data_IF_424656428763
#
_entry.id   IF_424656428763
#
_cell.length_a   1.000
_cell.length_b   1.000
_cell.length_c   1.000
_cell.angle_alpha   90.00
_cell.angle_beta   90.00
_cell.angle_gamma   90.00
#
_symmetry.space_group_name_H-M   'P 1'
#
loop_
_entity.id
_entity.type
_entity.pdbx_description
1 polymer ?
#
# COMPACT_ATOMS: atom_id res chain seq x y z
N UNK A 1 29.39 51.45 -2.35
CA UNK A 1 29.53 49.90 -3.18
C UNK A 1 28.62 48.87 -1.72
N UNK A 2 27.77 49.23 -2.67
CA UNK A 2 25.96 47.97 -2.15
C UNK A 2 26.32 46.86 -3.01
N UNK A 3 26.78 45.84 -3.03
CA UNK A 3 26.15 44.74 -3.36
C UNK A 3 25.07 43.89 -2.75
N UNK A 4 24.28 43.57 -4.32
CA UNK A 4 22.98 43.36 -3.85
C UNK A 4 22.82 41.69 -3.84
N UNK A 5 22.30 41.85 -2.86
CA UNK A 5 21.29 40.21 -2.30
C UNK A 5 20.32 39.88 -3.04
N UNK A 6 20.39 39.02 -3.93
CA UNK A 6 19.31 38.58 -4.61
C UNK A 6 19.06 37.29 -5.60
N UNK A 7 19.42 36.44 -5.16
CA UNK A 7 19.47 35.29 -5.62
C UNK A 7 19.35 34.05 -4.70
N UNK A 8 17.53 33.61 -4.80
CA UNK A 8 17.72 32.89 -3.52
C UNK A 8 15.88 32.51 -3.55
N UNK A 9 15.31 32.73 -4.37
CA UNK A 9 13.66 32.44 -4.31
C UNK A 9 13.28 31.97 -5.69
N UNK A 10 13.63 30.76 -6.11
CA UNK A 10 12.73 30.45 -7.57
C UNK A 10 13.12 29.25 -7.86
N UNK A 11 13.07 28.12 -6.54
CA UNK A 11 13.27 26.58 -7.12
C UNK A 11 11.55 25.73 -5.71
N UNK A 12 10.61 26.01 -6.07
CA UNK A 12 9.28 26.04 -5.14
C UNK A 12 8.20 25.67 -5.86
N UNK A 13 7.72 25.92 -7.57
CA UNK A 13 6.61 25.70 -7.82
C UNK A 13 6.45 24.66 -9.52
N UNK A 14 7.39 23.91 -9.24
CA UNK A 14 7.05 22.85 -10.18
C UNK A 14 6.77 21.14 -9.30
N UNK A 15 6.51 20.65 -8.39
CA UNK A 15 6.55 19.58 -7.56
C UNK A 15 4.87 18.99 -7.52
N UNK A 16 4.08 19.52 -7.83
CA UNK A 16 2.59 19.37 -7.30
C UNK A 16 2.11 18.18 -8.73
N UNK A 17 2.94 17.21 -9.52
CA UNK A 17 1.96 16.51 -9.87
C UNK A 17 3.08 14.82 -10.00
N UNK A 18 4.04 14.75 -8.62
CA UNK A 18 4.79 13.72 -8.33
C UNK A 18 4.00 12.64 -7.46
N UNK A 19 2.90 11.78 -8.24
CA UNK A 19 2.70 11.05 -7.68
C UNK A 19 3.61 10.36 -6.42
N UNK A 20 3.07 9.46 -5.66
CA UNK A 20 4.28 8.63 -4.87
C UNK A 20 5.24 7.42 -5.73
N UNK A 21 5.71 8.32 -6.96
CA UNK A 21 7.48 7.86 -7.55
C UNK A 21 8.61 7.47 -7.07
N UNK A 22 9.28 6.81 -7.54
CA UNK A 22 10.66 6.85 -6.50
C UNK A 22 11.67 8.15 -6.49
N UNK A 23 11.87 8.50 -5.18
CA UNK A 23 13.10 9.32 -4.77
C UNK A 23 14.27 9.33 -5.65
N UNK A 24 14.65 10.11 -6.34
CA UNK A 24 15.62 10.17 -7.21
C UNK A 24 17.02 9.41 -6.64
N UNK A 25 17.65 8.37 -7.07
CA UNK A 25 19.21 7.96 -7.26
C UNK A 25 19.72 8.83 -7.23
N UNK A 26 20.26 9.37 -5.58
CA UNK A 26 21.28 9.66 -5.39
C UNK A 26 22.57 8.40 -5.10
N UNK A 27 23.48 8.13 -6.43
CA UNK A 27 24.55 7.17 -6.09
C UNK A 27 25.54 7.28 -5.17
N UNK A 28 25.11 5.70 -4.23
CA UNK A 28 25.71 5.31 -2.93
C UNK A 28 25.27 5.85 -1.61
N UNK A 29 24.12 6.33 -1.44
CA UNK A 29 23.89 5.82 -0.31
C UNK A 29 22.21 5.95 0.01
N UNK A 30 21.47 4.73 -0.42
CA UNK A 30 20.06 4.50 -0.80
C UNK A 30 19.12 4.64 0.71
N UNK A 31 19.89 5.32 1.31
CA UNK A 31 18.88 5.42 3.15
C UNK A 31 17.25 6.34 2.53
N UNK A 32 17.21 6.51 1.65
CA UNK A 32 15.67 6.75 1.19
C UNK A 32 15.27 6.12 -0.35
N UNK A 33 15.32 4.90 -0.43
CA UNK A 33 14.99 3.93 -1.36
C UNK A 33 13.53 3.93 -0.90
N UNK A 34 12.93 2.89 -1.74
CA UNK A 34 11.18 2.86 -1.17
C UNK A 34 11.91 1.55 -0.27
N UNK A 35 12.25 0.87 -0.69
CA UNK A 35 13.01 -1.09 -0.36
C UNK A 35 13.53 -0.45 1.52
N UNK A 36 14.51 0.50 1.77
CA UNK A 36 14.85 1.44 2.62
C UNK A 36 13.48 1.49 3.37
N UNK A 37 12.71 2.75 3.32
CA UNK A 37 11.34 2.78 3.60
C UNK A 37 10.27 2.15 3.89
N UNK A 38 10.22 1.25 2.75
CA UNK A 38 8.72 0.24 3.67
C UNK A 38 9.13 -1.14 3.74
N UNK A 39 10.56 -1.69 3.61
CA UNK A 39 11.41 -2.18 4.05
C UNK A 39 10.11 -3.75 3.71
N UNK A 40 10.64 -4.25 2.33
CA UNK A 40 9.13 -5.37 2.10
C UNK A 40 9.01 -6.59 2.71
N UNK A 41 10.52 -6.69 2.69
CA UNK A 41 10.45 -8.60 3.08
C UNK A 41 10.18 -8.55 4.78
N UNK A 42 10.56 -7.71 5.84
CA UNK A 42 9.71 -7.31 6.67
C UNK A 42 8.43 -7.25 6.80
N UNK A 43 7.77 -6.53 6.11
CA UNK A 43 6.05 -6.40 6.18
C UNK A 43 5.59 -7.86 5.64
N UNK A 44 6.57 -8.43 4.39
CA UNK A 44 5.52 -9.49 4.39
C UNK A 44 6.01 -10.89 5.11
N UNK A 45 6.93 -11.18 6.15
CA UNK A 45 7.76 -11.46 7.24
C UNK A 45 6.29 -11.38 8.34
N UNK A 46 5.71 -10.40 8.47
CA UNK A 46 4.63 -9.76 9.10
C UNK A 46 3.83 -9.89 9.13
N UNK A 47 3.10 -10.36 8.19
CA UNK A 47 1.85 -10.75 7.82
C UNK A 47 1.52 -12.08 7.23
N UNK A 48 0.56 -12.74 7.67
CA UNK A 48 0.57 -14.28 7.49
C UNK A 48 0.08 -14.71 6.13
N UNK A 49 0.90 -14.59 5.24
CA UNK A 49 0.99 -14.97 3.98
C UNK A 49 1.60 -16.58 3.64
N UNK A 50 0.87 -17.47 3.29
CA UNK A 50 1.71 -18.64 3.28
C UNK A 50 1.90 -19.45 1.80
N UNK A 51 2.31 -20.11 2.15
CA UNK A 51 2.10 -20.79 0.14
C UNK A 51 0.87 -21.90 -0.05
N UNK A 52 0.18 -21.02 -1.22
CA UNK A 52 -1.22 -21.70 -1.47
C UNK A 52 -2.69 -20.58 -0.94
N UNK A 53 -1.94 -19.65 -0.50
CA UNK A 53 -2.67 -18.12 0.23
C UNK A 53 -3.27 -17.53 -1.06
N UNK A 54 -4.48 -17.30 -0.90
CA UNK A 54 -5.38 -15.88 -1.89
C UNK A 54 -5.13 -14.47 -1.20
N UNK A 55 -4.39 -14.16 -1.73
CA UNK A 55 -3.97 -12.64 -1.30
C UNK A 55 -4.48 -11.20 -2.41
N UNK A 56 -5.02 -10.41 -1.60
CA UNK A 56 -5.01 -8.95 -2.61
C UNK A 56 -3.79 -8.18 -2.38
N UNK A 57 -3.35 -7.48 -3.62
CA UNK A 57 -2.78 -6.30 -3.53
C UNK A 57 -3.44 -5.26 -3.85
N UNK A 58 -3.83 -4.48 -2.74
CA UNK A 58 -4.92 -3.49 -3.80
C UNK A 58 -4.34 -2.24 -3.66
N UNK A 59 -4.25 -1.60 -4.37
CA UNK A 59 -3.67 -0.05 -5.08
C UNK A 59 -1.90 -0.63 -5.60
N UNK A 60 -2.30 -1.81 -5.85
CA UNK A 60 -0.53 -2.23 -6.60
C UNK A 60 0.33 -1.24 -7.19
N UNK A 61 -0.59 -0.53 -8.14
CA UNK A 61 0.64 0.35 -8.45
C UNK A 61 1.35 -0.27 -9.41
N UNK A 62 2.57 -0.04 -9.58
CA UNK A 62 3.31 -0.89 -10.27
C UNK A 62 3.95 -1.59 -10.25
N UNK A 63 3.56 -2.75 -9.06
CA UNK A 63 3.67 -3.99 -8.84
C UNK A 63 4.54 -4.32 -7.83
N UNK A 64 5.14 -3.56 -7.20
CA UNK A 64 6.20 -3.90 -5.95
C UNK A 64 6.25 -4.56 -4.46
N UNK A 65 4.80 -4.52 -4.31
CA UNK A 65 4.69 -5.96 -3.79
C UNK A 65 4.18 -6.79 -4.12
N UNK A 66 3.04 -6.53 -5.31
CA UNK A 66 2.65 -8.06 -6.10
C UNK A 66 3.52 -9.24 -6.57
N UNK A 67 5.08 -8.94 -7.15
CA UNK A 67 5.94 -10.07 -7.49
C UNK A 67 6.37 -10.37 -5.61
N UNK A 68 6.60 -10.39 -4.65
CA UNK A 68 6.89 -10.57 -3.93
C UNK A 68 5.98 -11.66 -3.02
N UNK A 69 4.83 -11.09 -3.44
CA UNK A 69 3.28 -11.80 -2.79
C UNK A 69 3.00 -13.23 -3.35
N UNK A 70 3.45 -12.65 -5.15
CA UNK A 70 3.20 -14.21 -5.76
C UNK A 70 4.66 -15.32 -5.65
N UNK A 71 5.76 -15.15 -5.03
CA UNK A 71 6.78 -15.68 -5.24
C UNK A 71 6.20 -16.26 -3.86
N UNK A 72 5.57 -15.62 -2.79
CA UNK A 72 5.71 -15.98 -1.16
C UNK A 72 4.57 -17.02 -1.53
N UNK A 73 3.43 -17.08 -1.76
CA UNK A 73 1.54 -17.63 -2.02
C UNK A 73 2.59 -18.72 -3.22
N UNK A 74 3.54 -18.49 -4.08
CA UNK A 74 3.73 -20.11 -4.95
C UNK A 74 2.59 -20.27 -6.08
N UNK A 75 3.44 -21.44 -6.65
CA UNK A 75 2.22 -22.23 -7.63
C UNK A 75 0.95 -22.30 -7.17
N UNK A 76 0.50 -22.56 -6.16
CA UNK A 76 -0.71 -23.24 -5.53
C UNK A 76 -1.41 -22.18 -4.80
N UNK A 77 -1.04 -20.69 -4.78
CA UNK A 77 -1.71 -19.38 -4.49
C UNK A 77 -2.19 -19.02 -5.24
N UNK A 78 -2.81 -18.12 -4.83
CA UNK A 78 -2.85 -16.79 -5.98
C UNK A 78 -2.99 -14.60 -5.83
N UNK A 79 -2.69 -14.37 -6.06
CA UNK A 79 -2.14 -12.85 -5.84
C UNK A 79 -3.57 -12.36 -6.69
N UNK A 80 -4.13 -11.29 -6.57
CA UNK A 80 -5.38 -10.46 -6.62
C UNK A 80 -4.95 -8.90 -6.69
N UNK A 81 -4.05 -8.10 -7.88
CA UNK A 81 -3.46 -7.22 -8.27
C UNK A 81 -4.26 -6.21 -8.31
N UNK A 82 -4.67 -5.51 -7.21
CA UNK A 82 -6.21 -4.65 -7.67
C UNK A 82 -5.72 -2.98 -7.71
N UNK A 83 -5.85 -2.70 -9.31
CA UNK A 83 -5.57 -0.92 -9.04
C UNK A 83 -6.26 -0.17 -10.00
N UNK A 84 -6.69 1.12 -9.62
CA UNK A 84 -7.78 1.65 -10.67
C UNK A 84 -6.98 2.60 -10.98
N UNK A 85 -6.26 2.69 -11.43
CA UNK A 85 -5.63 3.62 -12.73
C UNK A 85 -5.44 2.67 -14.15
N UNK A 86 -5.56 3.11 -15.30
CA UNK A 86 -6.12 2.36 -16.35
C UNK A 86 -4.48 2.15 -16.92
N UNK A 87 -3.77 2.91 -16.71
CA UNK A 87 -2.66 3.26 -17.30
C UNK A 87 -1.85 1.92 -16.44
N UNK A 88 -1.68 1.77 -14.83
CA UNK A 88 -0.59 1.22 -14.44
C UNK A 88 -1.39 -0.27 -13.91
N UNK A 89 -2.86 -0.12 -14.06
CA UNK A 89 -3.38 -1.51 -14.43
C UNK A 89 -2.35 -2.18 -15.91
N UNK A 90 -2.73 -1.77 -16.65
CA UNK A 90 -2.05 -2.02 -17.94
C UNK A 90 -0.19 -2.33 -18.17
N UNK A 91 0.17 -1.72 -17.39
CA UNK A 91 1.85 -1.69 -16.58
C UNK A 91 1.49 -3.09 -15.96
N UNK A 92 0.97 -3.21 -14.93
CA UNK A 92 1.38 -4.62 -14.28
C UNK A 92 0.99 -5.73 -15.19
N UNK A 93 -0.53 -5.89 -15.87
CA UNK A 93 -0.30 -6.93 -17.12
C UNK A 93 0.70 -6.96 -17.79
N UNK A 94 1.29 -6.21 -18.42
CA UNK A 94 3.16 -6.05 -19.35
C UNK A 94 3.67 -6.87 -18.09
N UNK A 95 4.00 -6.36 -17.13
CA UNK A 95 4.83 -6.87 -15.95
C UNK A 95 4.52 -8.57 -15.35
N UNK A 96 3.34 -9.23 -15.46
CA UNK A 96 2.65 -10.33 -14.67
C UNK A 96 3.03 -11.24 -16.45
N UNK A 97 2.90 -10.86 -17.42
CA UNK A 97 3.57 -11.28 -19.28
C UNK A 97 4.92 -11.15 -18.94
N UNK A 98 6.20 -10.55 -18.72
CA UNK A 98 7.22 -10.57 -18.41
C UNK A 98 7.90 -11.84 -17.99
N UNK A 99 7.38 -11.62 -16.45
CA UNK A 99 7.64 -12.26 -15.76
C UNK A 99 6.87 -14.13 -15.94
N UNK A 100 5.99 -14.11 -16.72
CA UNK A 100 5.31 -15.75 -17.07
C UNK A 100 4.65 -16.24 -15.34
N UNK A 101 4.04 -14.78 -14.80
CA UNK A 101 3.30 -15.25 -13.34
C UNK A 101 1.91 -15.92 -14.04
N UNK A 102 1.79 -17.43 -13.44
CA UNK A 102 0.66 -17.79 -13.95
C UNK A 102 -0.34 -17.48 -12.50
N UNK A 103 0.28 -16.67 -11.04
CA UNK A 103 -0.37 -16.77 -10.22
C UNK A 103 -1.18 -15.33 -9.58
N UNK A 104 -1.27 -14.85 -11.45
CA UNK A 104 -1.07 -12.95 -11.06
C UNK A 104 -2.63 -12.91 -11.21
N UNK A 105 -3.65 -12.34 -11.28
CA UNK A 105 -4.77 -11.66 -12.12
C UNK A 105 -4.72 -10.30 -11.56
N UNK A 106 -4.36 -9.43 -12.59
CA UNK A 106 -5.03 -7.88 -12.53
C UNK A 106 -6.23 -7.63 -12.78
N UNK A 107 -6.69 -7.09 -11.32
CA UNK A 107 -8.17 -5.91 -11.23
C UNK A 107 -8.34 -4.54 -11.41
N UNK A 108 -9.14 -4.89 -12.48
CA UNK A 108 -9.38 -3.03 -12.76
C UNK A 108 -10.66 -3.18 -11.01
N UNK A 109 -10.15 -2.41 -10.51
CA UNK A 109 -10.55 -1.89 -9.14
C UNK A 109 -11.40 -0.88 -9.34
N UNK A 110 -12.10 -0.21 -8.81
CA UNK A 110 -13.42 0.66 -8.36
C UNK A 110 -12.69 1.48 -7.26
N UNK A 111 -12.95 2.67 -7.00
CA UNK A 111 -12.53 3.30 -6.03
C UNK A 111 -13.14 3.86 -4.97
N UNK A 112 -14.94 2.70 -4.76
CA UNK A 112 -15.55 2.60 -3.96
C UNK A 112 -15.76 0.79 -3.76
N UNK A 113 -15.44 0.02 -4.72
CA UNK A 113 -15.15 -1.34 -4.51
C UNK A 113 -13.62 -1.87 -5.19
N UNK A 114 -12.93 -3.01 -4.44
CA UNK A 114 -11.76 -3.46 -5.54
C UNK A 114 -12.29 -4.68 -6.42
N UNK A 115 -13.21 -5.15 -6.16
CA UNK A 115 -14.21 -6.43 -7.26
C UNK A 115 -13.34 -7.41 -7.35
N UNK A 116 -12.99 -7.36 -6.00
CA UNK A 116 -12.29 -9.18 -5.71
C UNK A 116 -13.46 -10.33 -5.48
N UNK A 117 -12.68 -11.42 -5.85
CA UNK A 117 -14.17 -12.62 -5.42
C UNK A 117 -14.50 -12.53 -4.47
N UNK A 118 -16.13 -12.99 -3.76
CA UNK A 118 -16.24 -13.15 -2.59
C UNK A 118 -16.08 -14.55 -1.90
N UNK A 119 -15.48 -13.82 -0.92
CA UNK A 119 -15.33 -15.01 0.33
C UNK A 119 -13.80 -15.95 0.29
N UNK A 120 -13.20 -15.29 -0.81
CA UNK A 120 -12.36 -16.40 -0.91
C UNK A 120 -10.68 -15.33 -0.19
N UNK A 121 -10.62 -14.08 -0.16
CA UNK A 121 -9.70 -13.58 0.05
C UNK A 121 -8.62 -14.20 1.59
N UNK A 122 -7.75 -14.25 1.71
CA UNK A 122 -7.02 -14.73 3.19
C UNK A 122 -6.27 -13.32 3.72
N UNK A 123 -5.57 -12.99 2.97
CA UNK A 123 -5.01 -11.87 2.90
C UNK A 123 -4.50 -10.33 2.18
N UNK A 124 -5.26 -9.13 2.64
CA UNK A 124 -5.02 -8.29 1.77
C UNK A 124 -3.93 -7.46 2.66
N UNK A 125 -3.39 -6.81 1.61
CA UNK A 125 -2.36 -5.78 1.84
C UNK A 125 -2.81 -4.42 0.79
N UNK A 126 -3.04 -3.47 2.00
CA UNK A 126 -2.76 -1.94 1.47
C UNK A 126 -1.44 -1.43 1.88
N UNK A 127 -0.99 -0.55 0.71
CA UNK A 127 0.29 -0.52 0.85
C UNK A 127 0.55 1.35 0.53
N UNK A 128 0.34 2.74 1.13
CA UNK A 128 0.61 4.00 0.79
C UNK A 128 -0.81 4.28 0.10
N UNK A 129 -2.18 3.42 0.19
CA UNK A 129 -3.33 3.30 -0.61
C UNK A 129 -4.58 3.98 0.11
N UNK A 130 -4.59 3.30 2.01
CA UNK A 130 -5.61 3.83 2.46
C UNK A 130 -6.11 5.55 2.71
N UNK A 131 -4.80 6.43 2.71
CA UNK A 131 -5.21 8.02 2.69
C UNK A 131 -5.97 8.39 1.18
N UNK A 132 -5.78 7.90 -0.15
CA UNK A 132 -6.65 7.62 -0.99
C UNK A 132 -8.11 7.12 -1.13
N UNK A 133 -8.62 6.30 -0.31
CA UNK A 133 -9.99 6.35 -0.54
C UNK A 133 -10.64 7.05 0.06
N UNK A 134 -11.81 7.65 -0.55
CA UNK A 134 -12.09 8.41 -0.23
C UNK A 134 -13.21 8.31 1.13
N UNK A 135 -14.21 7.43 0.76
CA UNK A 135 -15.22 6.52 1.84
C UNK A 135 -14.39 5.50 2.65
N UNK A 136 -13.28 5.57 3.37
CA UNK A 136 -12.37 4.03 3.90
C UNK A 136 -13.53 3.36 4.05
N UNK A 137 -14.69 3.82 4.93
CA UNK A 137 -15.35 3.28 6.09
C UNK A 137 -16.45 2.10 4.90
N UNK A 138 -16.88 2.88 4.17
CA UNK A 138 -17.62 2.18 3.63
C UNK A 138 -16.77 0.91 2.25
N UNK A 139 -15.75 1.73 2.20
CA UNK A 139 -14.69 0.80 1.28
C UNK A 139 -14.06 -0.40 2.00
N UNK A 140 -14.10 -0.69 3.26
CA UNK A 140 -13.55 -1.20 3.76
C UNK A 140 -15.03 -2.51 4.59
N UNK A 141 -15.82 -1.74 4.62
CA UNK A 141 -17.21 -2.68 4.98
C UNK A 141 -17.75 -3.44 3.60
N UNK A 142 -17.21 -2.69 2.92
CA UNK A 142 -17.43 -3.71 1.07
C UNK A 142 -16.95 -4.89 0.88
N UNK A 143 -15.82 -4.56 1.24
CA UNK A 143 -14.44 -5.47 1.42
C UNK A 143 -14.12 -6.56 2.29
N UNK A 144 -15.15 -6.67 3.67
CA UNK A 144 -15.63 -7.68 4.25
C UNK A 144 -16.10 -8.85 3.13
N UNK A 145 -17.08 -8.55 2.28
CA UNK A 145 -17.83 -9.82 1.58
C UNK A 145 -16.58 -10.51 1.14
N UNK A 146 -15.50 -9.77 0.29
CA UNK A 146 -14.40 -10.66 -0.49
C UNK A 146 -13.69 -11.80 0.41
N UNK A 147 -13.49 -11.50 2.22
CA UNK A 147 -13.12 -12.00 2.77
C UNK A 147 -13.17 -13.49 3.13
N UNK A 148 -12.36 -14.31 3.34
CA UNK A 148 -12.51 -15.93 3.60
C UNK A 148 -12.28 -15.84 5.35
N UNK A 149 -12.97 -16.78 5.64
CA UNK A 149 -13.01 -16.93 7.33
C UNK A 149 -11.63 -17.07 7.86
N UNK A 150 -11.41 -15.95 8.76
CA UNK A 150 -10.02 -15.72 9.58
C UNK A 150 -9.20 -14.84 8.61
N UNK A 151 -9.59 -13.91 7.81
CA UNK A 151 -8.52 -12.92 6.52
C UNK A 151 -8.05 -12.09 7.64
N UNK A 152 -6.98 -11.67 7.24
CA UNK A 152 -6.13 -10.47 7.70
C UNK A 152 -6.35 -9.46 6.70
N UNK A 153 -6.03 -8.22 7.43
CA UNK A 153 -6.17 -6.78 6.34
C UNK A 153 -5.00 -6.28 6.85
N UNK A 154 -3.73 -6.02 6.13
CA UNK A 154 -2.55 -5.17 6.40
C UNK A 154 -2.24 -3.92 5.75
N UNK A 155 -2.46 -3.02 6.57
CA UNK A 155 -2.56 -1.53 6.19
C UNK A 155 -1.07 -0.62 6.60
N UNK A 156 -0.16 -0.65 5.69
CA UNK A 156 1.25 0.26 5.48
C UNK A 156 0.64 1.59 5.19
N UNK A 157 0.94 2.62 5.83
CA UNK A 157 0.12 3.78 6.07
C UNK A 157 1.29 4.94 6.49
N UNK A 158 1.38 6.04 5.32
CA UNK A 158 2.59 7.01 5.83
C UNK A 158 1.79 7.85 7.01
N UNK A 159 3.24 7.91 8.10
CA UNK A 159 1.91 8.55 9.27
C UNK A 159 2.25 9.97 8.95
N UNK A 160 0.88 10.54 9.65
CA UNK A 160 0.41 11.66 9.29
C UNK A 160 1.30 13.08 10.06
N UNK A 161 2.25 12.72 10.74
CA UNK A 161 3.21 13.62 11.61
C UNK A 161 4.48 14.16 11.15
N UNK A 162 5.21 14.92 11.43
CA UNK A 162 7.05 15.27 10.76
C UNK A 162 7.20 14.34 10.50
N UNK A 163 7.12 12.86 10.40
CA UNK A 163 7.55 11.52 9.73
C UNK A 163 7.74 11.90 8.10
N UNK A 164 6.12 11.94 8.04
CA UNK A 164 6.17 12.56 6.49
C UNK A 164 7.13 12.65 6.17
N UNK A 165 8.01 14.24 6.23
CA UNK A 165 8.76 14.36 5.63
C UNK A 165 9.73 13.61 4.52
N UNK A 166 10.31 12.97 5.77
CA UNK A 166 11.24 11.59 5.18
C UNK A 166 10.55 11.11 3.96
N UNK A 167 9.34 11.04 3.50
CA UNK A 167 8.87 10.59 2.27
C UNK A 167 8.88 11.95 1.88
N UNK A 168 9.40 13.11 1.69
CA UNK A 168 8.68 14.30 0.89
C UNK A 168 7.85 14.40 0.82
N UNK A 169 6.55 14.16 1.75
CA UNK A 169 5.56 14.24 1.51
C UNK A 169 4.46 15.46 2.59
N UNK A 170 4.02 16.03 2.60
CA UNK A 170 3.32 17.37 3.22
C UNK A 170 2.92 16.95 4.49
N UNK A 171 2.94 17.74 5.84
CA UNK A 171 2.44 17.30 6.70
C UNK A 171 1.30 17.10 6.63
N UNK A 172 0.46 15.95 7.28
CA UNK A 172 -1.04 15.73 7.02
C UNK A 172 -1.40 14.29 5.85
N UNK A 173 -0.38 14.53 5.18
CA UNK A 173 -0.52 13.56 3.80
C UNK A 173 -1.55 12.38 3.79
N UNK A 174 -0.66 11.38 5.28
CA UNK A 174 -0.99 10.36 5.95
C UNK A 174 -2.00 9.84 6.77
N UNK A 175 -2.53 9.13 6.77
CA UNK A 175 -3.91 9.07 7.92
C UNK A 175 -3.11 8.31 9.41
N UNK A 176 -3.78 9.07 10.32
CA UNK A 176 -3.39 8.94 11.93
C UNK A 176 -4.15 7.27 12.20
N UNK A 177 -2.80 7.01 13.03
CA UNK A 177 -3.08 5.36 12.98
C UNK A 177 -4.48 5.75 14.03
N UNK A 178 -4.36 6.14 15.21
CA UNK A 178 -5.81 6.27 15.86
C UNK A 178 -7.25 6.21 14.81
N UNK A 179 -7.10 6.63 13.75
CA UNK A 179 -8.35 7.48 12.68
C UNK A 179 -8.30 6.05 12.39
N UNK A 180 -7.55 5.91 11.82
CA UNK A 180 -7.38 4.58 10.78
C UNK A 180 -7.94 2.97 11.80
N UNK A 181 -7.41 3.39 12.72
CA UNK A 181 -8.61 2.17 13.94
C UNK A 181 -9.83 2.36 14.29
N UNK A 182 -10.28 3.67 14.44
CA UNK A 182 -11.89 3.70 15.03
C UNK A 182 -12.36 3.51 13.13
N UNK A 183 -11.60 4.04 12.55
CA UNK A 183 -12.56 4.12 10.88
C UNK A 183 -12.73 2.29 10.52
N UNK A 184 -11.68 1.27 10.81
CA UNK A 184 -11.48 0.19 10.83
C UNK A 184 -12.40 -0.79 11.60
N UNK A 185 -12.80 -0.62 13.26
CA UNK A 185 -13.35 -0.96 13.98
C UNK A 185 -15.54 -0.67 13.49
N UNK A 186 -15.34 0.63 12.68
CA UNK A 186 -16.51 1.31 11.97
C UNK A 186 -17.21 0.69 11.06
N UNK A 187 -16.34 -0.47 10.58
CA UNK A 187 -16.34 -0.91 9.29
C UNK A 187 -16.38 -2.76 9.89
N UNK A 188 -16.10 -2.38 10.97
CA UNK A 188 -16.46 -4.00 11.73
C UNK A 188 -15.48 -4.73 11.52
N UNK A 189 -14.18 -4.36 11.50
CA UNK A 189 -12.70 -4.80 11.97
C UNK A 189 -11.82 -5.01 13.50
N UNK A 190 -11.26 -5.69 13.65
CA UNK A 190 -10.44 -5.76 14.91
C UNK A 190 -8.76 -5.23 15.16
N UNK A 191 -8.51 -4.46 15.85
CA UNK A 191 -7.17 -4.94 15.20
C UNK A 191 -6.01 -5.97 15.98
N UNK A 192 -5.28 -6.37 15.21
CA UNK A 192 -4.84 -7.76 16.23
C UNK A 192 -3.05 -7.67 16.09
N UNK A 193 -2.45 -6.46 15.35
CA UNK A 193 -0.88 -6.42 15.53
C UNK A 193 -0.88 -4.88 15.06
N UNK A 194 0.20 -4.51 15.64
CA UNK A 194 0.33 -3.30 15.36
C UNK A 194 2.08 -3.31 15.18
N UNK A 195 2.93 -2.14 14.22
CA UNK A 195 4.32 -2.61 13.95
C UNK A 195 5.20 -1.28 13.78
N UNK A 196 6.22 -1.29 14.74
CA UNK A 196 6.97 0.27 14.65
C UNK A 196 8.00 0.24 13.90
N UNK A 197 8.78 -0.75 13.29
CA UNK A 197 10.31 -1.13 12.72
C UNK A 197 10.24 -0.17 11.53
N UNK A 198 8.81 0.00 10.47
CA UNK A 198 8.88 1.54 9.45
C UNK A 198 9.27 2.51 9.69
N UNK A 199 10.10 3.72 9.01
CA UNK A 199 10.68 4.63 9.59
C UNK A 199 9.61 5.74 9.62
N UNK A 200 9.02 5.58 8.76
CA UNK A 200 7.76 6.73 8.61
C UNK A 200 6.39 6.12 7.63
N UNK A 201 6.05 4.67 8.22
CA UNK A 201 5.04 4.20 7.77
C UNK A 201 4.56 3.81 9.61
N UNK A 202 3.28 3.93 9.43
CA UNK A 202 2.66 3.17 10.26
C UNK A 202 2.10 1.52 9.68
N UNK A 203 2.34 0.42 10.36
CA UNK A 203 1.81 -0.49 10.17
C UNK A 203 0.77 -1.78 10.80
N UNK A 204 -0.37 -1.56 10.52
CA UNK A 204 -1.43 -2.24 11.26
C UNK A 204 -1.76 -3.33 10.62
N UNK A 205 -2.30 -4.63 11.38
CA UNK A 205 -3.32 -6.00 11.09
C UNK A 205 -4.57 -6.14 11.59
N UNK A 206 -5.33 -6.13 11.11
CA UNK A 206 -6.69 -6.17 11.28
C UNK A 206 -7.74 -7.72 11.11
N UNK A 207 -8.54 -8.35 11.77
CA UNK A 207 -9.02 -8.98 11.74
C UNK A 207 -10.77 -8.66 11.45
N UNK A 208 -11.35 -9.59 10.77
CA UNK A 208 -13.19 -8.95 10.93
C UNK A 208 -13.57 -9.64 12.59
N UNK A 209 -14.45 -8.44 13.03
CA UNK A 209 -14.69 -8.71 14.26
C UNK A 209 -16.16 -10.03 14.54
N UNK A 210 -15.63 -10.56 15.58
CA UNK A 210 -17.04 -12.20 15.76
C UNK A 210 -16.64 -12.73 14.53
N UNK A 211 -15.48 -13.15 13.80
CA UNK A 211 -14.88 -13.99 12.85
C UNK A 211 -13.78 -15.54 13.31
#
# INVERSE_FOLDING_TARGET
MHLSLAAGVALAATLASVGCGPIAKLDGWNLFSRDTMQRPREILESIPVQPGAQVADVGAGDGYFTWSLADAVGASGHVWSVEVTKKLAAKLERGVAERALDNVTVVRGGYEDPRLPDGRIDVVLLSSVYHHIEDRVAYMTRLRSDLAPGARVAIVEPRSGWESWLLLLPPGHGVAIETMRTEMRAAGYEPLASFDFLPAHGFEVFGVAGR
#
